data_IF_183626341578
#
_entry.id   IF_183626341578
#
_cell.length_a   1.000
_cell.length_b   1.000
_cell.length_c   1.000
_cell.angle_alpha   90.00
_cell.angle_beta   90.00
_cell.angle_gamma   90.00
#
_symmetry.space_group_name_H-M   'P 1'
#
loop_
_entity.id
_entity.type
_entity.pdbx_description
1 polymer ?
#
# COMPACT_ATOMS: atom_id res chain seq x y z
N UNK A 1 -14.87 -13.97 2.09
CA UNK A 1 -14.76 -12.94 1.23
C UNK A 1 -13.19 -12.42 1.28
N UNK A 2 -12.46 -12.66 -0.02
CA UNK A 2 -11.20 -12.11 -0.46
C UNK A 2 -10.92 -11.02 -0.80
N UNK A 3 -11.05 -9.56 -0.08
CA UNK A 3 -10.80 -8.67 -0.95
C UNK A 3 -9.65 -8.34 -1.16
N UNK A 4 -8.91 -7.98 -2.10
CA UNK A 4 -7.57 -7.92 -2.86
C UNK A 4 -6.70 -6.88 -2.58
N UNK A 5 -5.84 -6.50 -1.39
CA UNK A 5 -5.40 -5.38 -0.83
C UNK A 5 -5.10 -4.38 -2.15
N UNK A 6 -4.90 -5.03 -3.55
CA UNK A 6 -4.69 -3.67 -4.25
C UNK A 6 -5.84 -3.14 -4.44
N UNK A 7 -6.97 -3.38 -3.91
CA UNK A 7 -7.98 -2.52 -4.39
C UNK A 7 -8.45 -0.89 -3.35
N UNK A 8 -7.56 -1.60 -1.59
CA UNK A 8 -7.37 -0.74 -0.82
C UNK A 8 -6.74 0.45 -0.83
N UNK A 9 -5.52 0.29 -1.69
CA UNK A 9 -4.36 0.75 -2.36
C UNK A 9 -5.06 1.59 -2.95
N UNK A 10 -5.57 0.98 -4.15
CA UNK A 10 -6.45 2.22 -5.10
C UNK A 10 -7.11 3.13 -4.58
N UNK A 11 -7.87 2.46 -3.83
CA UNK A 11 -9.28 3.79 -3.05
C UNK A 11 -8.62 4.65 -2.45
N UNK A 12 -7.47 4.05 -1.34
CA UNK A 12 -6.63 5.15 -0.40
C UNK A 12 -6.08 6.41 -1.31
N UNK A 13 -5.22 5.84 -2.29
CA UNK A 13 -4.74 6.62 -3.23
C UNK A 13 -5.26 7.55 -3.73
N UNK A 14 -7.13 7.33 -4.53
CA UNK A 14 -7.54 8.11 -4.68
C UNK A 14 -8.54 9.08 -3.99
N UNK A 15 -8.74 8.81 -2.74
CA UNK A 15 -9.17 9.79 -1.29
C UNK A 15 -7.69 10.67 -1.42
N UNK A 16 -6.86 10.38 -1.88
CA UNK A 16 -5.63 11.02 -1.31
C UNK A 16 -5.17 12.06 -2.69
N UNK A 17 -5.28 11.68 -3.69
CA UNK A 17 -5.05 12.36 -4.76
C UNK A 17 -3.51 12.25 -4.83
N UNK A 18 -3.02 11.26 -4.89
CA UNK A 18 -1.63 10.64 -4.59
C UNK A 18 -1.44 9.35 -5.89
N UNK A 19 -0.41 9.07 -6.79
CA UNK A 19 -0.70 8.11 -7.31
C UNK A 19 0.11 6.77 -6.76
N UNK A 20 -0.87 5.76 -7.52
CA UNK A 20 -0.69 4.49 -6.43
C UNK A 20 1.04 3.75 -6.36
N UNK A 21 2.13 4.52 -6.89
CA UNK A 21 2.99 3.91 -7.41
C UNK A 21 3.83 5.18 -6.54
N UNK A 22 3.32 6.22 -5.52
CA UNK A 22 4.43 6.84 -4.74
C UNK A 22 3.71 6.41 -2.92
N UNK A 23 3.14 4.95 -3.03
CA UNK A 23 2.68 4.42 -1.55
C UNK A 23 3.55 3.11 -1.52
N UNK A 24 4.52 2.42 -0.54
CA UNK A 24 4.41 1.39 -0.10
C UNK A 24 3.49 0.58 1.40
N UNK A 25 2.63 -0.25 1.13
CA UNK A 25 1.94 -0.99 2.04
C UNK A 25 3.08 -1.42 3.17
N UNK A 26 3.15 -1.54 4.39
CA UNK A 26 3.60 -2.69 5.23
C UNK A 26 2.46 -3.42 5.95
N UNK A 27 2.79 -4.38 6.36
CA UNK A 27 1.98 -5.27 7.03
C UNK A 27 2.99 -6.15 8.45
N UNK A 28 2.66 -5.91 9.51
CA UNK A 28 3.75 -6.45 10.16
C UNK A 28 5.52 -6.12 9.79
N UNK A 29 5.98 -4.85 9.70
CA UNK A 29 6.81 -4.20 9.12
C UNK A 29 7.38 -4.78 7.90
N UNK A 30 6.34 -6.00 7.02
CA UNK A 30 6.99 -6.78 6.42
C UNK A 30 6.40 -6.11 4.69
N UNK A 31 6.48 -6.00 3.89
CA UNK A 31 6.40 -5.22 2.35
C UNK A 31 5.28 -5.74 1.55
N UNK A 32 3.58 -5.19 1.66
CA UNK A 32 2.67 -5.94 1.06
C UNK A 32 3.08 -5.81 -0.45
N UNK A 33 3.05 -6.91 -0.99
CA UNK A 33 3.41 -6.54 -2.76
C UNK A 33 1.93 -7.48 -3.36
N UNK A 34 1.87 -7.04 -4.51
CA UNK A 34 0.44 -7.45 -5.11
C UNK A 34 -0.04 -8.79 -5.21
N UNK A 35 0.91 -9.37 -5.12
CA UNK A 35 0.74 -11.26 -5.38
C UNK A 35 0.65 -11.55 -3.91
N UNK A 36 0.35 -10.81 -2.99
CA UNK A 36 -0.04 -11.43 -1.54
C UNK A 36 -1.21 -11.24 -1.48
N UNK A 37 -1.85 -12.45 -0.34
CA UNK A 37 -3.56 -12.22 -0.17
C UNK A 37 -3.04 -12.03 1.11
N UNK A 38 -4.57 -11.13 1.65
CA UNK A 38 -4.79 -11.11 3.07
C UNK A 38 -4.99 -12.16 4.23
N UNK A 39 -5.38 -13.08 3.17
CA UNK A 39 -5.36 -14.81 3.75
C UNK A 39 -4.20 -15.52 4.11
N UNK A 40 -3.47 -15.21 3.28
CA UNK A 40 -1.94 -15.56 3.25
C UNK A 40 -0.78 -14.94 3.88
N UNK A 41 -1.41 -14.00 4.35
CA UNK A 41 -0.19 -13.03 5.58
C UNK A 41 -1.17 -13.07 6.94
N UNK A 42 -2.15 -13.67 7.22
CA UNK A 42 -3.22 -13.17 8.06
C UNK A 42 -3.48 -12.24 8.55
N UNK A 43 -3.98 -11.44 7.52
CA UNK A 43 -4.52 -10.19 7.59
C UNK A 43 -6.19 -10.22 8.01
N UNK A 44 -6.73 -10.26 9.40
CA UNK A 44 -7.73 -10.43 9.22
C UNK A 44 -8.70 -8.43 9.92
N UNK A 45 -7.78 -8.08 10.73
CA UNK A 45 -8.69 -6.71 11.32
C UNK A 45 -7.28 -6.40 11.25
N UNK A 46 -5.88 -5.94 11.14
CA UNK A 46 -4.96 -5.70 11.37
C UNK A 46 -4.41 -4.20 10.91
N UNK A 47 -3.69 -3.84 11.76
CA UNK A 47 -3.33 -2.19 10.65
C UNK A 47 -2.37 -2.77 9.76
N UNK A 48 -2.28 -2.01 8.51
CA UNK A 48 -1.60 -1.92 7.69
C UNK A 48 -1.20 -0.20 7.65
N UNK A 49 0.41 -0.12 7.44
CA UNK A 49 1.40 0.86 7.53
C UNK A 49 1.31 1.09 6.61
N UNK A 50 1.09 2.69 6.19
CA UNK A 50 1.35 3.26 4.87
C UNK A 50 2.36 4.00 4.56
N UNK A 51 3.05 3.67 3.84
CA UNK A 51 4.05 5.13 3.92
C UNK A 51 4.42 5.76 2.16
N UNK A 52 4.77 6.79 2.51
CA UNK A 52 4.97 7.00 1.09
C UNK A 52 6.25 6.79 0.26
N UNK A 53 6.42 6.90 -0.88
CA UNK A 53 7.40 6.55 -1.29
C UNK A 53 8.34 7.29 -1.75
N UNK A 54 9.41 8.25 -1.60
CA UNK A 54 9.99 9.36 -1.70
C UNK A 54 10.54 8.91 -2.88
N UNK A 55 10.21 8.74 -4.45
CA UNK A 55 10.60 9.00 -5.22
C UNK A 55 11.23 10.46 -5.64
N UNK A 56 12.09 10.49 -5.53
CA UNK A 56 12.77 12.00 -4.99
C UNK A 56 13.02 12.31 -6.87
N UNK A 57 11.62 12.86 -7.19
CA UNK A 57 11.94 14.00 -7.55
C UNK A 57 13.11 15.24 -7.22
N UNK A 58 14.37 14.89 -7.19
CA UNK A 58 15.06 16.07 -6.75
C UNK A 58 14.90 17.16 -7.45
N UNK A 59 14.03 18.45 -6.71
CA UNK A 59 13.96 19.54 -7.50
C UNK A 59 15.38 19.91 -7.92
N UNK A 60 15.65 19.91 -9.27
CA UNK A 60 16.90 20.19 -9.51
C UNK A 60 15.75 21.70 -10.29
N UNK A 61 16.90 22.59 -9.50
CA UNK A 61 16.47 24.24 -9.39
C UNK A 61 17.37 24.59 -10.95
#
# INVERSE_FOLDING_TARGET
>A
MTTHLKKLKESFCHRQDIPINSLRLLFEGQRIVDNHSPKGLGIEEDVIEVYQEHTGAHSAI
#
